data_IF_848188326476
#
_entry.id   IF_848188326476
#
_cell.length_a   1.000
_cell.length_b   1.000
_cell.length_c   1.000
_cell.angle_alpha   90.00
_cell.angle_beta   90.00
_cell.angle_gamma   90.00
#
_symmetry.space_group_name_H-M   'P 1'
#
loop_
_entity.id
_entity.type
_entity.pdbx_description
1 polymer ?
#
# COMPACT_ATOMS: atom_id res chain seq x y z
N UNK A 1 -29.70 33.33 28.59
CA UNK A 1 -28.49 33.94 28.79
C UNK A 1 -27.44 32.84 28.98
N UNK A 2 -26.63 32.00 28.04
CA UNK A 2 -25.80 32.99 26.90
C UNK A 2 -25.42 31.58 25.87
N UNK A 3 -25.60 31.67 24.61
CA UNK A 3 -25.48 31.33 23.28
C UNK A 3 -23.66 31.67 23.49
N UNK A 4 -23.01 30.33 23.17
CA UNK A 4 -21.85 30.39 22.38
C UNK A 4 -21.64 28.78 21.42
N UNK A 5 -22.05 29.04 19.99
CA UNK A 5 -21.57 28.53 19.24
C UNK A 5 -20.19 27.37 19.36
N UNK A 6 -20.48 25.98 19.20
CA UNK A 6 -19.41 25.00 19.50
C UNK A 6 -19.23 25.49 18.08
N UNK A 7 -18.10 26.03 17.78
CA UNK A 7 -17.00 26.13 16.74
C UNK A 7 -16.15 25.12 16.67
N UNK A 8 -16.53 23.99 16.44
CA UNK A 8 -15.42 22.81 16.94
C UNK A 8 -13.90 23.23 15.57
N UNK A 9 -13.00 23.21 16.60
CA UNK A 9 -11.42 23.61 15.44
C UNK A 9 -10.83 22.77 14.95
N UNK A 10 -10.28 23.31 13.77
CA UNK A 10 -9.37 22.23 13.33
C UNK A 10 -7.86 22.23 13.71
N UNK A 11 -6.96 21.22 14.02
CA UNK A 11 -6.32 20.92 14.71
C UNK A 11 -4.77 21.55 13.91
N UNK A 12 -4.04 22.39 14.51
CA UNK A 12 -3.01 23.65 13.99
C UNK A 12 -1.90 22.04 13.47
N UNK A 13 -0.99 22.82 12.83
CA UNK A 13 0.19 21.97 12.04
C UNK A 13 1.42 22.50 13.05
N UNK A 14 1.68 21.68 13.64
CA UNK A 14 3.13 22.30 14.79
C UNK A 14 4.21 22.02 14.02
N UNK A 15 5.38 22.62 14.09
CA UNK A 15 6.56 22.58 13.64
C UNK A 15 7.45 22.33 14.81
N UNK A 16 7.23 21.65 15.56
CA UNK A 16 7.97 21.21 16.67
C UNK A 16 6.76 19.78 17.63
N UNK A 17 8.27 18.94 18.22
CA UNK A 17 7.14 17.75 18.92
C UNK A 17 7.16 18.60 20.50
N UNK A 18 7.72 20.18 20.80
CA UNK A 18 7.85 20.83 22.28
C UNK A 18 6.15 21.43 21.74
N UNK A 19 5.92 22.40 20.87
CA UNK A 19 4.73 23.15 21.10
C UNK A 19 3.74 22.51 20.89
N UNK A 20 4.15 20.83 20.24
CA UNK A 20 2.53 20.37 20.06
C UNK A 20 2.29 19.65 21.42
N UNK A 21 3.38 19.50 22.97
CA UNK A 21 3.13 19.04 23.78
C UNK A 21 2.22 20.11 24.85
N UNK A 22 2.95 21.54 24.68
CA UNK A 22 2.21 22.42 25.13
C UNK A 22 1.33 23.11 24.82
N UNK A 23 0.83 22.85 23.76
CA UNK A 23 -0.54 22.84 23.39
C UNK A 23 -1.49 22.02 23.64
N UNK A 24 -1.05 20.50 23.78
CA UNK A 24 -2.16 19.68 24.39
C UNK A 24 -2.14 19.44 25.82
N UNK A 25 -1.31 20.21 26.68
CA UNK A 25 -1.33 20.27 28.04
C UNK A 25 -2.50 21.49 28.22
N UNK A 26 -2.87 22.39 27.09
CA UNK A 26 -3.37 23.74 27.43
C UNK A 26 -5.00 23.21 26.92
N UNK A 27 -5.03 22.47 26.03
CA UNK A 27 -6.42 21.77 25.34
C UNK A 27 -6.83 20.49 25.33
N UNK A 28 -8.33 20.01 25.21
CA UNK A 28 -8.79 18.96 24.89
C UNK A 28 -8.91 18.44 23.98
N UNK A 29 -8.44 16.85 23.81
CA UNK A 29 -8.71 16.76 22.44
C UNK A 29 -9.77 16.47 22.14
N UNK A 30 -11.22 16.57 22.45
CA UNK A 30 -12.52 16.86 22.83
C UNK A 30 -13.18 18.03 21.69
N UNK A 31 -12.20 19.00 22.04
CA UNK A 31 -12.27 20.16 21.19
C UNK A 31 -12.09 20.71 19.71
N UNK A 32 -11.89 19.60 19.25
CA UNK A 32 -11.33 19.15 18.08
C UNK A 32 -11.82 18.47 16.81
N UNK A 33 -11.94 18.87 16.08
CA UNK A 33 -12.82 17.72 14.92
C UNK A 33 -11.85 16.84 14.56
N UNK A 34 -12.23 15.29 14.52
CA UNK A 34 -11.61 14.24 13.98
C UNK A 34 -11.42 14.98 12.03
N UNK A 35 -10.18 14.50 11.94
CA UNK A 35 -9.60 15.07 10.46
C UNK A 35 -10.58 14.20 9.39
N UNK A 36 -12.15 14.41 9.11
CA UNK A 36 -12.53 13.42 8.28
C UNK A 36 -11.70 13.02 6.63
N UNK A 37 -11.51 12.23 6.87
CA UNK A 37 -10.52 12.07 5.71
C UNK A 37 -11.78 11.84 4.62
N UNK A 38 -11.61 12.48 3.53
CA UNK A 38 -12.57 12.63 2.59
C UNK A 38 -12.76 11.33 1.30
N UNK A 39 -14.04 11.01 1.21
CA UNK A 39 -13.73 10.16 0.19
C UNK A 39 -13.06 10.38 -0.91
N UNK A 40 -12.91 11.12 -1.54
CA UNK A 40 -12.05 12.37 -2.68
C UNK A 40 -10.19 11.57 -2.23
N UNK A 41 -10.06 11.99 -1.27
CA UNK A 41 -8.54 11.50 -0.76
C UNK A 41 -8.47 10.28 -0.63
N UNK A 42 -9.50 9.12 -0.31
CA UNK A 42 -9.44 7.81 -0.34
C UNK A 42 -9.08 7.13 -1.59
N UNK A 43 -10.32 8.02 -2.57
CA UNK A 43 -9.86 7.77 -3.93
C UNK A 43 -9.10 7.93 -4.74
N UNK A 44 -8.26 9.26 -4.31
CA UNK A 44 -6.82 9.71 -4.63
C UNK A 44 -5.63 8.00 -4.61
N UNK A 45 -5.76 7.93 -3.52
CA UNK A 45 -4.63 6.66 -2.69
C UNK A 45 -5.34 5.52 -3.50
N UNK A 46 -6.46 5.53 -3.99
CA UNK A 46 -7.03 4.44 -5.01
C UNK A 46 -6.26 4.13 -6.02
N UNK A 47 -6.45 4.86 -7.03
CA UNK A 47 -6.15 5.81 -8.54
C UNK A 47 -4.59 5.54 -8.62
N UNK A 48 -3.53 5.46 -7.50
CA UNK A 48 -2.63 5.38 -8.05
C UNK A 48 -1.79 3.66 -7.36
N UNK A 49 -2.86 2.72 -7.04
CA UNK A 49 -2.75 1.36 -6.84
C UNK A 49 -2.50 0.73 -8.30
N UNK A 50 -1.68 0.20 -8.57
CA UNK A 50 -1.26 -0.07 -9.33
C UNK A 50 -2.56 -1.74 -9.71
N UNK A 51 -3.63 -1.40 -10.81
CA UNK A 51 -4.29 -2.74 -11.02
C UNK A 51 -3.91 -3.93 -11.25
N UNK A 52 -4.44 -4.78 -10.25
CA UNK A 52 -3.54 -6.19 -10.30
C UNK A 52 -4.94 -7.22 -11.14
N UNK A 53 -4.20 -7.43 -12.24
CA UNK A 53 -5.57 -8.43 -12.74
C UNK A 53 -4.86 -9.68 -12.60
N UNK A 54 -6.13 -10.83 -12.33
CA UNK A 54 -6.06 -12.44 -11.78
C UNK A 54 -5.63 -12.94 -12.74
N UNK A 55 -5.36 -13.84 -12.51
CA UNK A 55 -4.59 -14.99 -13.80
C UNK A 55 -4.64 -16.14 -12.83
N UNK A 56 -5.54 -17.06 -13.62
CA UNK A 56 -5.66 -18.38 -13.33
C UNK A 56 -4.85 -19.37 -13.91
N UNK A 57 -4.02 -20.60 -13.65
CA UNK A 57 -2.90 -21.03 -14.40
C UNK A 57 -3.48 -22.36 -13.78
N UNK A 58 -3.59 -23.58 -14.95
CA UNK A 58 -3.21 -24.45 -14.50
C UNK A 58 -1.57 -25.04 -14.19
N UNK A 59 -1.25 -25.82 -13.10
CA UNK A 59 -0.20 -26.35 -12.73
C UNK A 59 0.09 -27.82 -12.40
N UNK A 60 0.44 -28.64 -12.67
CA UNK A 60 0.90 -29.71 -12.24
C UNK A 60 0.55 -30.20 -10.85
N UNK A 61 0.36 -30.78 -10.41
CA UNK A 61 0.33 -30.65 -8.55
C UNK A 61 1.80 -31.11 -8.26
N UNK A 62 2.49 -31.86 -8.42
CA UNK A 62 4.18 -32.19 -7.82
C UNK A 62 4.70 -30.46 -8.04
N UNK A 63 4.40 -29.53 -9.08
CA UNK A 63 5.28 -28.46 -9.29
C UNK A 63 4.60 -27.55 -8.50
N UNK A 64 2.77 -27.21 -7.82
CA UNK A 64 2.73 -26.45 -6.90
C UNK A 64 2.90 -26.75 -5.71
N UNK A 65 2.93 -28.25 -5.77
CA UNK A 65 3.58 -28.32 -4.11
C UNK A 65 5.43 -27.96 -4.09
N UNK A 66 5.73 -28.35 -4.70
CA UNK A 66 7.63 -27.86 -4.56
C UNK A 66 7.30 -26.57 -4.35
N UNK A 67 6.89 -25.43 -5.14
CA UNK A 67 7.09 -24.08 -5.42
C UNK A 67 6.48 -23.94 -3.68
N UNK A 68 5.34 -24.49 -3.12
CA UNK A 68 4.79 -24.42 -1.68
C UNK A 68 6.35 -24.58 -0.88
N UNK A 69 6.60 -25.62 -0.99
CA UNK A 69 7.48 -25.98 -0.07
C UNK A 69 8.84 -24.75 -0.37
N UNK A 70 9.24 -24.47 -1.44
CA UNK A 70 10.34 -23.45 -1.75
C UNK A 70 9.71 -22.21 -0.81
N UNK A 71 8.60 -21.59 -0.76
CA UNK A 71 8.15 -20.28 -0.94
C UNK A 71 8.22 -20.73 0.71
N UNK A 72 8.06 -21.57 1.61
CA UNK A 72 7.68 -21.67 3.33
C UNK A 72 9.26 -21.58 3.79
N UNK A 73 10.06 -22.18 2.82
CA UNK A 73 11.40 -22.36 3.02
C UNK A 73 12.21 -20.70 2.84
N UNK A 74 11.75 -19.72 2.34
CA UNK A 74 12.26 -18.64 1.76
C UNK A 74 11.12 -17.79 2.54
N UNK A 75 10.21 -17.81 3.32
CA UNK A 75 9.71 -17.19 4.51
C UNK A 75 9.17 -16.42 3.51
N UNK A 76 8.64 -16.40 2.29
CA UNK A 76 7.50 -15.48 1.00
C UNK A 76 6.22 -16.30 0.78
N UNK A 77 5.32 -15.85 0.66
CA UNK A 77 3.70 -16.24 -0.14
C UNK A 77 4.32 -16.88 -1.32
N UNK A 78 3.68 -18.16 -1.04
CA UNK A 78 3.27 -18.64 -2.48
C UNK A 78 3.39 -17.59 -3.87
N UNK A 79 2.27 -16.47 -3.44
CA UNK A 79 2.03 -15.74 -4.83
C UNK A 79 3.16 -14.36 -4.91
N UNK A 80 3.72 -14.35 -3.85
CA UNK A 80 4.97 -13.52 -4.15
C UNK A 80 6.08 -14.22 -4.73
N UNK A 81 6.38 -15.11 -4.85
CA UNK A 81 7.64 -15.85 -5.32
C UNK A 81 6.86 -16.88 -6.95
N UNK A 82 5.98 -16.57 -6.79
CA UNK A 82 5.34 -17.23 -8.49
C UNK A 82 5.50 -15.28 -9.17
N UNK A 83 5.07 -14.42 -8.37
CA UNK A 83 5.66 -13.11 -9.34
C UNK A 83 6.93 -13.00 -9.56
N UNK A 84 7.89 -13.00 -8.57
CA UNK A 84 9.57 -13.21 -8.77
C UNK A 84 9.83 -13.98 -9.85
N UNK A 85 8.94 -15.11 -9.99
CA UNK A 85 9.97 -15.93 -11.17
C UNK A 85 9.05 -15.75 -12.22
N UNK A 86 7.99 -15.09 -12.62
CA UNK A 86 7.53 -14.30 -13.61
C UNK A 86 7.86 -12.95 -14.16
N UNK A 87 8.39 -12.14 -13.21
CA UNK A 87 9.46 -10.99 -13.62
C UNK A 87 10.90 -11.49 -14.42
N UNK A 88 11.34 -12.39 -13.68
CA UNK A 88 12.46 -12.76 -14.30
C UNK A 88 12.41 -14.12 -15.53
N UNK A 89 10.97 -14.27 -15.81
CA UNK A 89 11.19 -15.00 -16.76
C UNK A 89 10.99 -14.19 -17.77
N UNK A 90 10.26 -12.79 -17.74
CA UNK A 90 10.25 -12.12 -18.92
C UNK A 90 10.93 -11.36 -18.98
N UNK A 91 12.09 -10.79 -18.23
CA UNK A 91 13.62 -10.41 -18.46
C UNK A 91 14.27 -11.62 -19.38
N UNK A 92 14.37 -12.27 -19.24
CA UNK A 92 14.79 -13.69 -19.57
C UNK A 92 14.46 -13.44 -21.35
N UNK A 93 13.27 -13.84 -21.81
CA UNK A 93 12.51 -13.68 -22.82
C UNK A 93 12.77 -12.99 -23.83
N UNK A 94 12.39 -11.17 -23.04
CA UNK A 94 12.93 -9.88 -23.31
C UNK A 94 13.97 -9.93 -23.59
N UNK A 95 15.46 -10.30 -23.52
CA UNK A 95 16.38 -10.22 -23.82
C UNK A 95 16.54 -11.21 -25.13
N UNK A 96 16.24 -12.20 -25.38
CA UNK A 96 16.12 -13.20 -26.24
C UNK A 96 15.49 -12.34 -27.59
N UNK A 97 14.22 -12.27 -27.27
CA UNK A 97 13.51 -11.30 -28.72
C UNK A 97 14.60 -10.25 -28.71
N UNK A 98 15.42 -9.94 -28.09
CA UNK A 98 15.97 -8.84 -28.70
C UNK A 98 17.14 -8.99 -29.67
N UNK A 99 17.68 -10.30 -30.05
CA UNK A 99 19.04 -11.24 -30.29
C UNK A 99 18.42 -11.53 -31.58
N UNK A 100 17.19 -11.53 -32.35
CA UNK A 100 16.54 -12.08 -32.99
C UNK A 100 16.50 -11.26 -34.41
N UNK A 101 16.26 -10.22 -33.63
CA UNK A 101 15.87 -8.71 -34.77
C UNK A 101 16.57 -7.78 -35.52
N UNK A 102 18.18 -8.72 -34.92
CA UNK A 102 19.52 -7.72 -35.56
C UNK A 102 20.30 -8.46 -36.54
N UNK A 103 19.61 -9.66 -36.73
CA UNK A 103 20.33 -10.46 -38.37
C UNK A 103 19.61 -10.78 -39.42
#
# INVERSE_FOLDING_TARGET
MVSAEMRMKKIPQFKSLEEEMDFWNIHSVTEFEAQEVTVEEILEELKHRPVKAKVTLCLETEMQNQLKALAARRGVSYSSLIRELLWQGLETVSAETQSTVSK
#
